data_IF_593180624529
#
_entry.id   IF_593180624529
#
_cell.length_a   1.000
_cell.length_b   1.000
_cell.length_c   1.000
_cell.angle_alpha   90.00
_cell.angle_beta   90.00
_cell.angle_gamma   90.00
#
_symmetry.space_group_name_H-M   'P 1'
#
loop_
_entity.id
_entity.type
_entity.pdbx_description
1 polymer ?
#
# COMPACT_ATOMS: atom_id res chain seq x y z
N UNK A 1 -11.79 -26.14 -42.07
CA UNK A 1 -11.77 -25.72 -40.59
C UNK A 1 -11.73 -24.12 -40.63
N UNK A 2 -12.84 -23.89 -39.99
CA UNK A 2 -12.69 -22.35 -40.13
C UNK A 2 -11.95 -22.02 -38.68
N UNK A 3 -10.89 -21.03 -39.29
CA UNK A 3 -9.86 -20.77 -37.96
C UNK A 3 -11.10 -19.11 -37.13
N UNK A 4 -11.57 -19.56 -36.37
CA UNK A 4 -12.31 -18.66 -35.82
C UNK A 4 -11.37 -18.06 -34.89
N UNK A 5 -11.55 -16.34 -35.61
CA UNK A 5 -11.48 -15.18 -35.32
C UNK A 5 -11.72 -14.71 -33.82
N UNK A 6 -10.81 -15.30 -33.10
CA UNK A 6 -11.51 -14.96 -31.90
C UNK A 6 -11.53 -13.21 -31.80
N UNK A 7 -12.41 -12.64 -31.95
CA UNK A 7 -12.69 -10.94 -31.50
C UNK A 7 -12.71 -11.65 -30.25
N UNK A 8 -11.05 -10.78 -29.57
CA UNK A 8 -10.91 -10.21 -28.79
C UNK A 8 -11.57 -8.94 -28.99
N UNK A 9 -12.71 -8.59 -28.51
CA UNK A 9 -13.52 -7.65 -28.16
C UNK A 9 -12.37 -6.94 -27.26
N UNK A 10 -11.89 -5.55 -28.07
CA UNK A 10 -11.01 -4.77 -26.73
C UNK A 10 -11.13 -4.54 -25.32
N UNK A 11 -10.74 -5.63 -24.54
CA UNK A 11 -10.98 -5.53 -23.28
C UNK A 11 -10.62 -4.00 -22.73
N UNK A 12 -11.92 -3.41 -21.98
CA UNK A 12 -11.53 -2.24 -21.85
C UNK A 12 -10.51 -1.88 -20.65
N UNK A 13 -9.52 -1.97 -21.20
CA UNK A 13 -8.38 -1.18 -20.28
C UNK A 13 -8.52 -0.22 -18.83
N UNK A 14 -9.28 -0.99 -17.55
CA UNK A 14 -9.20 -0.35 -16.78
C UNK A 14 -8.47 0.21 -15.91
N UNK A 15 -7.77 1.62 -16.02
CA UNK A 15 -6.30 1.91 -15.50
C UNK A 15 -6.95 2.58 -13.89
N UNK A 16 -6.13 2.43 -13.01
CA UNK A 16 -6.43 3.00 -11.73
C UNK A 16 -4.93 3.63 -11.12
N UNK A 17 -5.06 5.18 -11.26
CA UNK A 17 -3.36 6.31 -10.88
C UNK A 17 -4.09 6.57 -9.55
N UNK A 18 -2.74 6.23 -8.99
CA UNK A 18 -2.12 6.44 -7.56
C UNK A 18 -1.32 7.58 -7.18
N UNK A 19 -2.10 8.93 -7.35
CA UNK A 19 -1.45 9.91 -7.74
C UNK A 19 -0.18 10.28 -5.88
N UNK A 20 -0.72 10.21 -5.04
CA UNK A 20 -0.13 10.23 -3.77
C UNK A 20 0.70 9.32 -3.47
N UNK A 21 1.56 8.64 -4.00
CA UNK A 21 2.20 7.44 -3.88
C UNK A 21 3.17 7.46 -4.82
N UNK A 22 4.50 7.62 -4.42
CA UNK A 22 5.97 7.02 -5.00
C UNK A 22 5.61 5.72 -5.76
N UNK A 23 6.18 5.25 -7.01
CA UNK A 23 6.09 3.55 -7.65
C UNK A 23 6.74 2.53 -6.74
N UNK A 24 7.79 3.30 -5.57
CA UNK A 24 8.10 2.01 -4.32
C UNK A 24 7.21 1.79 -2.97
N UNK A 25 6.88 2.97 -3.00
CA UNK A 25 5.06 2.83 -1.98
C UNK A 25 4.02 2.09 -2.67
N UNK A 26 3.82 2.20 -4.02
CA UNK A 26 2.72 1.13 -4.58
C UNK A 26 3.20 -0.16 -4.49
N UNK A 27 4.39 -0.21 -4.95
CA UNK A 27 4.77 -2.06 -4.90
C UNK A 27 5.24 -2.34 -3.45
N UNK A 28 4.94 -1.38 -2.71
CA UNK A 28 4.95 -2.27 -1.13
C UNK A 28 3.25 -2.63 -1.06
N UNK A 29 2.65 -1.74 -1.17
CA UNK A 29 0.65 -1.80 -1.49
C UNK A 29 0.56 -2.38 -1.86
N UNK A 30 1.06 -3.17 -3.15
CA UNK A 30 0.28 -4.25 -3.92
C UNK A 30 1.36 -5.65 -3.37
N UNK A 31 2.60 -5.42 -2.94
CA UNK A 31 2.82 -6.81 -1.96
C UNK A 31 2.25 -7.41 -0.92
N UNK A 32 1.91 -6.06 -0.12
CA UNK A 32 0.61 -6.24 1.18
C UNK A 32 -0.60 -7.19 0.78
N UNK A 33 -0.98 -6.66 -0.64
CA UNK A 33 -2.39 -6.84 -1.08
C UNK A 33 -2.48 -8.36 -1.26
N UNK A 34 -1.42 -8.60 -1.95
CA UNK A 34 -1.51 -9.97 -2.63
C UNK A 34 -0.84 -11.40 -1.64
N UNK A 35 -0.10 -10.92 -0.30
CA UNK A 35 0.80 -11.94 0.73
C UNK A 35 -0.47 -12.42 1.53
N UNK A 36 -0.25 -13.92 1.55
CA UNK A 36 -1.02 -14.60 1.95
C UNK A 36 -1.45 -14.82 3.19
N UNK A 37 -0.82 -14.14 3.80
CA UNK A 37 -0.89 -13.79 5.49
C UNK A 37 -1.12 -12.29 5.70
N UNK A 38 -1.21 -11.36 4.19
CA UNK A 38 -0.84 -10.02 5.08
C UNK A 38 0.21 -9.55 5.78
N UNK A 39 1.57 -10.46 5.55
CA UNK A 39 2.78 -10.51 5.88
C UNK A 39 3.44 -9.49 4.94
N UNK A 40 3.82 -8.40 5.23
CA UNK A 40 5.07 -7.47 4.38
C UNK A 40 6.84 -7.98 4.51
N UNK A 41 7.42 -8.05 3.08
CA UNK A 41 8.75 -8.27 3.38
C UNK A 41 9.24 -6.98 4.60
N UNK A 42 9.46 -7.10 5.81
CA UNK A 42 9.58 -6.56 7.35
C UNK A 42 10.35 -5.32 6.69
N UNK A 43 11.30 -5.06 5.63
CA UNK A 43 12.18 -4.27 5.47
C UNK A 43 11.64 -3.23 4.47
N UNK A 44 10.24 -3.71 3.22
CA UNK A 44 10.08 -3.13 2.46
C UNK A 44 8.76 -2.07 2.86
N UNK A 45 8.39 -2.46 4.01
CA UNK A 45 7.16 -2.15 4.84
C UNK A 45 7.52 -1.49 5.61
N UNK A 46 8.65 -1.60 6.76
CA UNK A 46 9.33 -0.57 7.34
C UNK A 46 9.48 0.56 7.10
N UNK A 47 10.03 0.70 5.65
CA UNK A 47 10.78 1.82 5.21
C UNK A 47 9.56 2.63 4.25
N UNK A 48 8.10 2.31 4.51
CA UNK A 48 7.27 2.97 2.90
C UNK A 48 5.96 2.69 4.37
N UNK A 49 6.10 2.74 5.68
CA UNK A 49 5.01 3.13 6.50
C UNK A 49 4.25 3.95 6.67
N UNK A 50 4.89 4.99 6.28
CA UNK A 50 3.98 6.51 6.50
C UNK A 50 3.16 6.62 5.29
N UNK A 51 3.71 6.53 3.81
CA UNK A 51 2.34 6.61 2.84
C UNK A 51 2.05 5.39 2.95
N UNK A 52 2.08 4.27 3.26
CA UNK A 52 1.39 3.01 3.76
C UNK A 52 0.31 3.45 4.56
N UNK A 53 0.47 4.15 5.54
CA UNK A 53 -0.69 4.06 6.74
C UNK A 53 -1.72 5.31 6.26
N UNK A 54 -1.34 6.02 5.39
CA UNK A 54 -1.86 7.69 4.67
C UNK A 54 -3.22 6.89 3.46
N UNK A 55 -1.96 6.24 2.76
CA UNK A 55 -3.02 5.10 1.75
C UNK A 55 -4.02 4.33 2.19
N UNK A 56 -3.30 3.29 3.35
CA UNK A 56 -4.51 2.68 3.74
C UNK A 56 -5.61 3.59 4.80
N UNK A 57 -5.33 4.67 5.20
CA UNK A 57 -6.96 5.34 5.27
C UNK A 57 -7.48 5.84 3.81
N UNK A 58 -7.02 6.40 3.36
CA UNK A 58 -7.38 6.83 1.83
C UNK A 58 -8.25 5.98 1.29
N UNK A 59 -7.42 4.86 1.23
CA UNK A 59 -8.55 3.32 0.34
C UNK A 59 -8.98 2.41 0.82
N UNK A 60 -9.55 2.87 2.74
CA UNK A 60 -9.96 2.43 3.60
C UNK A 60 -9.68 0.77 3.69
N UNK A 61 -8.38 0.35 3.90
CA UNK A 61 -7.78 -0.58 4.22
C UNK A 61 -7.56 -0.97 5.73
N UNK A 62 -8.67 -1.13 6.38
CA UNK A 62 -7.88 -1.05 8.03
C UNK A 62 -7.21 -2.16 8.72
N UNK A 63 -7.16 -3.34 7.74
CA UNK A 63 -5.56 -4.35 8.05
C UNK A 63 -4.44 -3.41 7.96
N UNK A 64 -4.69 -2.98 6.95
CA UNK A 64 -2.68 -2.40 6.40
C UNK A 64 -2.65 -1.16 7.87
N UNK A 65 -3.74 -0.19 7.86
CA UNK A 65 -3.79 0.83 8.89
C UNK A 65 -3.45 0.57 9.67
N UNK A 66 -3.76 -0.67 10.61
CA UNK A 66 -3.58 -0.74 12.17
C UNK A 66 -2.03 -1.67 11.74
N UNK A 67 -2.11 -2.17 11.11
CA UNK A 67 -0.31 -2.69 10.94
C UNK A 67 0.19 -1.45 11.41
N UNK A 68 0.61 -0.49 10.14
CA UNK A 68 1.39 0.56 9.96
C UNK A 68 1.26 1.44 11.71
N UNK A 69 -0.04 1.34 11.97
CA UNK A 69 0.06 2.64 13.25
C UNK A 69 0.90 1.36 14.52
N UNK A 70 0.67 0.01 14.63
CA UNK A 70 1.25 -0.77 15.65
C UNK A 70 3.03 -0.58 15.28
N UNK A 71 3.44 -0.25 14.02
CA UNK A 71 4.78 -0.38 13.88
C UNK A 71 5.26 1.50 13.78
N UNK A 72 4.49 2.19 13.74
CA UNK A 72 4.41 3.73 13.83
C UNK A 72 5.14 3.39 15.72
N UNK A 73 4.06 3.16 15.93
CA UNK A 73 3.75 3.27 17.23
C UNK A 73 5.65 2.45 18.28
N UNK A 74 5.54 1.51 17.53
CA UNK A 74 6.98 0.52 18.12
C UNK A 74 8.01 1.53 17.69
N UNK A 75 8.18 1.95 16.97
CA UNK A 75 9.41 2.44 16.15
C UNK A 75 9.54 4.16 16.77
N UNK A 76 8.37 4.41 17.72
CA UNK A 76 8.51 5.77 18.37
C UNK A 76 9.96 5.85 19.24
N UNK A 77 10.79 7.08 18.99
CA UNK A 77 11.79 7.23 20.57
C UNK A 77 12.19 8.87 20.50
N UNK A 78 12.92 9.06 21.11
CA UNK A 78 12.83 10.61 21.18
C UNK A 78 13.10 11.35 20.10
N UNK A 79 14.42 11.05 19.15
CA UNK A 79 14.53 11.88 17.87
C UNK A 79 13.53 11.86 16.67
N UNK A 80 12.78 10.58 17.21
CA UNK A 80 11.21 11.14 15.98
C UNK A 80 9.73 11.07 16.42
N UNK A 81 9.91 11.16 17.47
CA UNK A 81 8.29 11.14 18.64
C UNK A 81 7.25 12.14 17.79
N UNK A 82 7.99 13.78 17.59
CA UNK A 82 7.30 14.31 16.54
C UNK A 82 7.04 14.24 15.08
N UNK A 83 8.01 13.72 14.72
CA UNK A 83 7.61 13.55 13.45
C UNK A 83 6.47 12.23 13.10
N UNK A 84 6.28 11.34 14.14
CA UNK A 84 6.05 10.34 13.84
C UNK A 84 4.47 10.66 14.60
N UNK A 85 4.13 11.31 15.72
CA UNK A 85 3.07 11.85 16.23
C UNK A 85 1.98 12.82 14.87
N UNK A 86 2.58 13.53 14.25
CA UNK A 86 2.33 14.10 13.01
C UNK A 86 1.44 12.83 12.23
N UNK A 87 1.85 11.96 12.33
CA UNK A 87 1.80 10.86 10.91
C UNK A 87 0.30 10.11 11.53
N UNK A 88 0.30 10.00 12.80
CA UNK A 88 -0.88 9.57 13.42
C UNK A 88 -2.02 9.91 13.84
N UNK A 89 -1.88 11.38 13.46
CA UNK A 89 -2.90 12.80 13.87
C UNK A 89 -4.22 12.65 11.96
N UNK A 90 -3.37 12.63 10.98
CA UNK A 90 -3.75 12.49 9.45
C UNK A 90 -4.77 11.29 9.38
#
# INVERSE_FOLDING_TARGET
MESDEFKASSSKLETVTFSEMKHKELEALVEFTYSIDGSISSESFKKHVRPLYLAADKYEIPHLRDLCRSQLISSLNSSNALNSSNALRA
#
